data_IF_996885132916
#
_entry.id   IF_996885132916
#
_cell.length_a   1.000
_cell.length_b   1.000
_cell.length_c   1.000
_cell.angle_alpha   90.00
_cell.angle_beta   90.00
_cell.angle_gamma   90.00
#
_symmetry.space_group_name_H-M   'P 1'
#
loop_
_entity.id
_entity.type
_entity.pdbx_description
1 polymer ?
#
# COMPACT_ATOMS: atom_id res chain seq x y z
N UNK A 1 -15.61 16.94 1.31
CA UNK A 1 -15.56 15.34 2.17
C UNK A 1 -13.74 15.21 2.70
N UNK A 2 -14.04 15.35 3.89
CA UNK A 2 -12.54 15.86 5.46
C UNK A 2 -11.25 14.61 4.85
N UNK A 3 -10.91 14.98 4.24
CA UNK A 3 -9.32 14.28 4.63
C UNK A 3 -8.92 14.50 6.52
N UNK A 4 -8.76 13.08 7.27
CA UNK A 4 -8.63 12.92 8.61
C UNK A 4 -7.38 12.89 8.58
N UNK A 5 -6.43 13.78 9.93
CA UNK A 5 -5.27 14.03 10.46
C UNK A 5 -4.48 12.98 9.95
N UNK A 6 -3.54 13.02 9.66
CA UNK A 6 -2.25 12.39 9.64
C UNK A 6 -1.49 12.62 11.24
N UNK A 7 -1.94 11.31 12.00
CA UNK A 7 -1.33 10.91 13.39
C UNK A 7 -1.50 9.44 13.79
N UNK A 8 -0.53 8.49 12.68
CA UNK A 8 -0.24 7.48 13.76
C UNK A 8 0.59 7.19 14.25
N UNK A 9 0.94 7.57 15.76
CA UNK A 9 1.67 6.64 16.50
C UNK A 9 1.05 5.59 16.56
N UNK A 10 1.74 5.08 16.42
CA UNK A 10 2.19 3.19 17.02
C UNK A 10 3.61 2.86 17.32
N UNK A 11 3.81 2.77 18.92
CA UNK A 11 4.36 2.56 19.77
C UNK A 11 4.23 1.33 19.50
N UNK A 12 5.34 0.45 18.92
CA UNK A 12 5.50 -0.99 19.23
C UNK A 12 6.49 -1.53 20.44
N UNK A 13 5.87 -1.49 21.81
CA UNK A 13 6.49 -1.80 22.98
C UNK A 13 7.41 -2.62 23.39
N UNK A 14 8.52 -3.02 22.32
CA UNK A 14 9.43 -4.08 22.67
C UNK A 14 10.93 -3.27 22.18
N UNK A 15 11.36 -3.95 23.36
CA UNK A 15 12.68 -2.88 23.55
C UNK A 15 13.79 -3.17 22.52
N UNK A 16 14.50 -2.46 22.27
CA UNK A 16 16.05 -1.93 21.22
C UNK A 16 15.81 -2.91 19.93
N UNK A 17 15.15 -1.95 19.19
CA UNK A 17 16.59 -1.94 17.67
C UNK A 17 16.01 -0.89 17.07
N UNK A 18 17.40 -0.18 16.74
CA UNK A 18 17.45 0.15 15.03
C UNK A 18 16.40 1.42 14.67
N UNK A 19 16.99 3.35 14.83
CA UNK A 19 16.61 4.17 13.93
C UNK A 19 16.56 3.75 12.60
N UNK A 20 15.75 2.73 12.04
CA UNK A 20 15.62 2.97 10.36
C UNK A 20 14.44 4.09 10.33
N UNK A 21 15.55 5.18 9.93
CA UNK A 21 14.48 6.19 9.07
C UNK A 21 13.78 5.73 7.89
N UNK A 22 12.12 5.44 8.52
CA UNK A 22 11.50 5.25 7.47
C UNK A 22 10.78 5.97 6.68
N UNK A 23 11.64 6.37 5.61
CA UNK A 23 11.15 7.37 4.35
C UNK A 23 10.00 6.67 3.82
N UNK A 24 8.93 7.27 3.68
CA UNK A 24 7.39 7.13 3.71
C UNK A 24 6.91 7.52 2.88
N UNK A 25 6.47 7.59 1.31
CA UNK A 25 5.70 7.95 0.42
C UNK A 25 4.26 7.47 0.72
N UNK A 26 3.71 8.77 1.38
CA UNK A 26 2.08 9.27 1.62
C UNK A 26 0.92 9.88 0.95
N UNK A 27 1.25 10.27 -0.53
CA UNK A 27 0.80 10.73 -1.08
C UNK A 27 0.96 10.08 -2.55
N UNK A 28 -0.22 10.50 -3.50
CA UNK A 28 0.06 9.86 -5.09
C UNK A 28 1.11 11.04 -5.80
N UNK A 29 2.70 10.83 -5.79
CA UNK A 29 3.46 11.63 -6.94
C UNK A 29 2.98 11.94 -7.95
N UNK A 30 2.73 11.22 -8.56
CA UNK A 30 1.64 11.46 -9.89
C UNK A 30 0.66 10.56 -10.32
N UNK A 31 0.24 11.16 -11.69
CA UNK A 31 -1.03 10.36 -12.28
C UNK A 31 -0.49 8.62 -12.33
N UNK A 32 0.49 8.28 -12.39
CA UNK A 32 1.31 7.21 -12.53
C UNK A 32 2.27 6.40 -11.62
N UNK A 33 2.60 7.36 -10.58
CA UNK A 33 3.35 7.18 -9.20
C UNK A 33 2.25 7.43 -7.95
N UNK A 34 1.82 6.22 -7.85
CA UNK A 34 0.64 6.56 -7.09
C UNK A 34 0.70 5.92 -5.33
N UNK A 35 0.90 6.54 -4.29
CA UNK A 35 1.09 5.91 -3.30
C UNK A 35 0.41 4.81 -2.90
N UNK A 36 0.47 3.72 -2.51
CA UNK A 36 -0.16 2.63 -1.48
C UNK A 36 0.31 2.47 -0.49
N UNK A 37 -0.41 3.13 0.78
CA UNK A 37 0.53 2.87 2.04
C UNK A 37 -0.82 1.65 3.03
N UNK A 38 -0.48 1.72 4.07
CA UNK A 38 -1.25 0.34 5.07
C UNK A 38 -1.93 1.56 5.83
N UNK A 39 -3.21 1.14 5.87
CA UNK A 39 -4.05 2.29 7.25
C UNK A 39 -3.30 2.11 8.47
N UNK A 40 -3.22 0.89 8.50
CA UNK A 40 -2.79 0.04 9.99
C UNK A 40 -1.13 -1.22 10.19
N UNK A 41 -0.08 -0.17 8.92
CA UNK A 41 0.69 -1.27 8.57
C UNK A 41 1.68 -2.25 9.31
N UNK A 42 2.16 -2.82 9.15
CA UNK A 42 3.08 -3.97 9.83
C UNK A 42 4.32 -3.98 8.37
N UNK A 43 5.26 -4.52 8.45
CA UNK A 43 6.14 -4.79 7.17
C UNK A 43 6.15 -5.66 5.76
N UNK A 44 5.86 -5.34 4.97
CA UNK A 44 4.97 -5.68 3.53
C UNK A 44 3.55 -6.90 3.61
N UNK A 45 2.78 -6.36 4.55
CA UNK A 45 2.18 -7.61 5.07
C UNK A 45 1.01 -8.00 3.94
N UNK A 46 0.89 -6.69 2.98
CA UNK A 46 0.57 -6.91 1.90
C UNK A 46 1.05 -7.94 0.69
N UNK A 47 1.96 -8.71 1.09
CA UNK A 47 2.99 -9.40 0.13
C UNK A 47 2.78 -10.51 0.65
N UNK A 48 2.22 -10.77 1.76
CA UNK A 48 2.01 -12.08 2.13
C UNK A 48 1.08 -12.69 1.57
N UNK A 49 1.07 -14.34 1.81
CA UNK A 49 -0.10 -14.92 1.36
C UNK A 49 -1.29 -14.84 1.80
N UNK A 50 -2.67 -14.43 1.39
CA UNK A 50 -3.66 -14.83 1.72
C UNK A 50 -4.09 -15.20 2.78
N UNK A 51 -5.22 -14.61 4.16
CA UNK A 51 -6.09 -15.76 4.55
C UNK A 51 -6.73 -15.60 5.15
N UNK A 52 -7.65 -16.48 5.33
CA UNK A 52 -8.98 -16.26 5.90
C UNK A 52 -9.75 -15.31 6.95
N UNK A 53 -9.02 -15.00 8.05
CA UNK A 53 -8.94 -13.49 9.06
C UNK A 53 -7.98 -12.53 8.68
N UNK A 54 -7.80 -12.43 7.75
CA UNK A 54 -7.08 -11.28 6.97
C UNK A 54 -8.33 -10.03 7.40
N UNK A 55 -7.44 -8.33 7.25
CA UNK A 55 -8.87 -7.67 8.35
C UNK A 55 -9.11 -7.39 6.78
N UNK A 56 -10.38 -6.92 6.14
CA UNK A 56 -10.65 -5.89 4.94
C UNK A 56 -10.34 -5.00 4.54
N UNK A 57 -9.36 -3.91 5.63
CA UNK A 57 -8.52 -3.39 4.66
C UNK A 57 -7.35 -3.65 4.19
N UNK A 58 -6.95 -4.48 4.62
CA UNK A 58 -5.39 -5.56 4.05
C UNK A 58 -6.53 -6.33 2.31
N UNK A 59 -7.29 -6.90 2.47
CA UNK A 59 -8.03 -7.28 1.47
C UNK A 59 -8.22 -6.58 0.54
N UNK A 60 -9.12 -5.29 0.87
CA UNK A 60 -9.44 -4.35 -0.13
C UNK A 60 -7.49 -3.03 -0.39
N UNK A 61 -6.92 -3.03 0.33
CA UNK A 61 -5.52 -2.98 -0.29
C UNK A 61 -4.98 -3.47 -1.22
N UNK A 62 -4.98 -5.25 -1.44
CA UNK A 62 -4.43 -5.59 -2.27
C UNK A 62 -5.06 -5.90 -3.52
N UNK A 63 -6.35 -6.06 -3.32
CA UNK A 63 -7.38 -5.87 -4.56
C UNK A 63 -7.15 -4.25 -5.48
N UNK A 64 -6.75 -3.28 -4.62
CA UNK A 64 -6.45 -1.88 -5.38
C UNK A 64 -5.04 -2.15 -5.44
N UNK A 65 -4.35 -2.83 -5.62
CA UNK A 65 -3.04 -2.87 -5.77
C UNK A 65 -2.93 -3.89 -7.06
N UNK A 66 -3.48 -4.96 -6.92
CA UNK A 66 -3.57 -5.89 -8.15
C UNK A 66 -4.80 -4.79 -9.91
N UNK A 67 -5.76 -4.26 -9.13
CA UNK A 67 -6.21 -3.72 -10.32
C UNK A 67 -5.40 -2.72 -11.17
N UNK A 68 -4.29 -1.89 -10.15
CA UNK A 68 -3.38 -1.13 -10.87
C UNK A 68 -2.78 -1.86 -12.06
N UNK A 69 -2.00 -2.88 -11.26
CA UNK A 69 -1.26 -3.62 -12.21
C UNK A 69 -1.62 -4.17 -13.09
N UNK A 70 -3.10 -4.69 -13.54
CA UNK A 70 -3.91 -5.32 -14.55
C UNK A 70 -4.03 -4.26 -15.43
N UNK A 71 -4.45 -3.18 -14.41
CA UNK A 71 -4.49 -1.11 -15.87
C UNK A 71 -3.30 -1.50 -16.86
N UNK A 72 -1.83 -1.34 -16.29
CA UNK A 72 -0.69 -1.50 -16.39
C UNK A 72 -0.48 -2.78 -17.61
N UNK A 73 -1.02 -3.93 -17.16
CA UNK A 73 -0.55 -5.21 -17.98
C UNK A 73 -1.75 -4.88 -19.87
N UNK A 74 -3.00 -4.13 -19.44
CA UNK A 74 -3.86 -3.66 -20.38
C UNK A 74 -3.09 -2.48 -21.11
N UNK A 75 -2.78 -1.66 -20.66
CA UNK A 75 -2.38 -0.76 -21.14
C UNK A 75 -0.86 -0.79 -22.72
N UNK A 76 -0.11 -1.93 -21.65
CA UNK A 76 0.79 -2.72 -22.62
C UNK A 76 0.65 -3.41 -23.81
N UNK A 77 -0.91 -4.30 -23.50
CA UNK A 77 -1.05 -4.97 -24.96
C UNK A 77 -1.81 -3.85 -25.76
N UNK A 78 -2.29 -3.07 -25.44
CA UNK A 78 -3.16 -2.01 -26.43
C UNK A 78 -2.08 -1.49 -27.10
N UNK A 79 -1.01 -1.01 -26.67
CA UNK A 79 0.06 -0.08 -27.17
C UNK A 79 0.86 -0.81 -27.97
N UNK A 80 1.16 -2.41 -27.76
CA UNK A 80 1.74 -3.37 -28.84
C UNK A 80 0.86 -3.63 -30.14
N UNK A 81 -0.56 -3.15 -30.10
CA UNK A 81 -1.37 -3.80 -31.03
C UNK A 81 -0.94 -2.29 -32.10
N UNK A 82 -0.70 -1.22 -31.92
CA UNK A 82 -0.81 0.06 -32.46
C UNK A 82 0.83 0.18 -33.24
#
# INVERSE_FOLDING_TARGET
>A
MAAKPSTMLLLDHTAGSLLILVVRVLEDLSRTIRAAYSVNGSHCMDLLPSQKGDPDWLVNQRKTKVRIIRRWIDQYYAELKN
#
